data_IF_881830893560
#
_entry.id   IF_881830893560
#
_cell.length_a   1.000
_cell.length_b   1.000
_cell.length_c   1.000
_cell.angle_alpha   90.00
_cell.angle_beta   90.00
_cell.angle_gamma   90.00
#
_symmetry.space_group_name_H-M   'P 1'
#
loop_
_entity.id
_entity.type
_entity.pdbx_description
1 polymer ?
#
# COMPACT_ATOMS: atom_id res chain seq x y z
N UNK A 1 51.38 38.32 23.11
CA UNK A 1 51.77 36.50 22.37
C UNK A 1 50.70 35.26 22.91
N UNK A 2 49.83 34.91 22.74
CA UNK A 2 48.98 35.32 21.39
C UNK A 2 47.66 34.68 22.06
N UNK A 3 46.84 34.74 21.13
CA UNK A 3 45.14 35.06 20.99
C UNK A 3 45.12 34.26 21.22
N UNK A 4 43.77 34.24 22.48
CA UNK A 4 42.77 32.82 23.06
C UNK A 4 41.27 33.42 22.25
N UNK A 5 40.55 32.65 20.65
CA UNK A 5 39.28 33.06 20.29
C UNK A 5 38.23 32.40 21.12
N UNK A 6 37.30 33.42 21.01
CA UNK A 6 35.82 33.24 21.65
C UNK A 6 35.21 32.24 20.45
N UNK A 7 34.74 30.83 20.88
CA UNK A 7 34.32 30.64 20.19
C UNK A 7 32.53 30.74 20.72
N UNK A 8 31.51 31.58 20.00
CA UNK A 8 30.37 31.59 20.23
C UNK A 8 29.73 29.76 19.75
N UNK A 9 29.08 30.05 21.13
CA UNK A 9 27.63 28.56 21.04
C UNK A 9 26.96 28.68 20.27
N UNK A 10 26.64 28.44 18.87
CA UNK A 10 25.73 28.74 17.90
C UNK A 10 24.29 27.44 18.35
N UNK A 11 23.42 28.39 19.54
CA UNK A 11 22.19 27.73 19.77
C UNK A 11 21.43 26.96 18.71
N UNK A 12 21.51 26.04 18.53
CA UNK A 12 20.57 25.00 17.68
C UNK A 12 19.12 25.70 18.04
N UNK A 13 18.33 26.35 17.47
CA UNK A 13 17.03 26.64 18.22
C UNK A 13 15.82 25.24 17.62
N UNK A 14 15.69 24.86 18.43
CA UNK A 14 15.12 23.19 17.96
C UNK A 14 13.77 23.74 17.24
N UNK A 15 13.25 23.65 16.25
CA UNK A 15 12.33 24.12 15.07
C UNK A 15 10.91 22.98 15.89
N UNK A 16 10.26 23.73 16.51
CA UNK A 16 8.61 23.09 17.03
C UNK A 16 7.99 23.60 15.78
N UNK A 17 8.48 22.53 14.45
CA UNK A 17 6.88 22.29 13.74
C UNK A 17 6.05 21.53 15.24
N UNK A 18 5.02 21.98 15.19
CA UNK A 18 3.69 22.04 16.02
C UNK A 18 3.00 20.63 15.08
N UNK A 19 3.33 19.46 14.85
CA UNK A 19 2.97 18.22 14.35
C UNK A 19 1.65 18.27 15.04
N UNK A 20 0.51 18.73 14.08
CA UNK A 20 -0.63 18.25 13.88
C UNK A 20 -1.01 16.75 13.99
N UNK A 21 -1.91 16.73 15.22
CA UNK A 21 -1.66 15.03 15.43
C UNK A 21 -2.80 14.42 14.45
N UNK A 22 -1.91 14.05 13.25
CA UNK A 22 -2.89 12.72 12.88
C UNK A 22 -2.78 11.15 13.22
N UNK A 23 -4.45 11.25 12.89
CA UNK A 23 -4.46 10.14 13.43
C UNK A 23 -3.85 8.97 12.76
N UNK A 24 -3.41 7.96 13.74
CA UNK A 24 -2.86 6.82 13.52
C UNK A 24 -3.27 5.62 12.38
N UNK A 25 -2.68 5.03 11.70
CA UNK A 25 -2.95 4.53 10.61
C UNK A 25 -1.92 2.88 9.71
N UNK A 26 -2.45 2.12 9.59
CA UNK A 26 -1.99 1.11 9.46
C UNK A 26 -1.61 1.41 7.71
N UNK A 27 -0.46 0.55 6.65
CA UNK A 27 -0.49 0.86 5.43
C UNK A 27 -0.42 -0.77 5.10
N UNK A 28 -1.04 -1.02 3.92
CA UNK A 28 -1.39 -2.39 3.47
C UNK A 28 -0.67 -1.77 1.90
N UNK A 29 0.84 -2.49 1.74
CA UNK A 29 1.05 -2.18 0.59
C UNK A 29 1.27 -3.17 -0.63
N UNK A 30 1.34 -3.73 -1.43
CA UNK A 30 1.66 -4.97 -2.24
C UNK A 30 1.94 -4.31 -3.78
N UNK A 31 1.97 -6.02 -4.42
CA UNK A 31 2.19 -5.64 -5.88
C UNK A 31 1.10 -7.08 -6.28
N UNK A 32 0.94 -6.61 -7.57
CA UNK A 32 0.04 -7.21 -8.61
C UNK A 32 1.22 -7.99 -9.56
N UNK A 33 1.31 -9.65 -9.14
CA UNK A 33 1.71 -10.14 -9.79
C UNK A 33 0.56 -11.32 -10.99
N UNK A 34 1.42 -11.13 -12.20
CA UNK A 34 0.74 -11.46 -13.55
C UNK A 34 0.99 -12.68 -13.27
N UNK A 35 0.00 -14.14 -14.20
CA UNK A 35 0.73 -15.68 -14.24
C UNK A 35 1.98 -15.51 -14.07
N UNK A 36 2.69 -15.11 -15.15
CA UNK A 36 4.40 -15.23 -15.54
C UNK A 36 5.41 -14.53 -14.49
N UNK A 37 4.66 -14.18 -13.21
CA UNK A 37 5.28 -13.37 -12.33
C UNK A 37 5.95 -12.10 -12.86
N UNK A 38 5.06 -11.32 -12.92
CA UNK A 38 5.81 -9.77 -13.51
C UNK A 38 4.76 -9.11 -13.18
N UNK A 39 5.22 -7.94 -12.92
CA UNK A 39 4.16 -6.67 -12.33
C UNK A 39 3.36 -6.46 -12.73
N UNK A 40 1.55 -5.89 -12.71
CA UNK A 40 1.01 -5.32 -13.81
C UNK A 40 0.48 -4.14 -13.36
N UNK A 41 0.66 -3.19 -14.12
CA UNK A 41 0.35 -2.43 -14.61
C UNK A 41 -1.34 -1.70 -13.98
N UNK A 42 -1.82 -0.78 -13.72
CA UNK A 42 -2.99 -0.42 -14.05
C UNK A 42 -4.27 -1.52 -13.49
N UNK A 43 -4.01 -2.64 -12.79
CA UNK A 43 -4.79 -2.95 -12.30
C UNK A 43 -5.46 -2.89 -11.15
N UNK A 44 -7.27 -2.59 -11.05
CA UNK A 44 -8.06 -2.32 -10.12
C UNK A 44 -7.78 -3.25 -8.95
N UNK A 45 -7.35 -2.23 -7.45
CA UNK A 45 -7.77 -3.43 -6.43
C UNK A 45 -8.36 -2.54 -5.79
N UNK A 46 -9.31 -3.55 -4.77
CA UNK A 46 -10.84 -3.45 -3.90
C UNK A 46 -10.17 -3.45 -2.39
N UNK A 47 -10.32 -3.09 -1.43
CA UNK A 47 -10.18 -3.24 -0.24
C UNK A 47 -11.47 -2.83 0.81
N UNK A 48 -11.59 -4.05 1.68
CA UNK A 48 -12.91 -3.77 2.38
C UNK A 48 -12.02 -4.58 4.01
N UNK A 49 -12.83 -4.19 4.66
CA UNK A 49 -12.42 -5.05 6.07
C UNK A 49 -13.61 -6.25 5.72
N UNK A 50 -13.10 -7.12 6.43
CA UNK A 50 -14.10 -8.36 6.58
C UNK A 50 -15.23 -8.33 6.98
N UNK A 51 -15.04 -7.77 8.60
CA UNK A 51 -16.65 -7.29 9.05
C UNK A 51 -17.64 -6.19 8.62
N UNK A 52 -16.97 -6.10 7.25
CA UNK A 52 -17.94 -4.96 5.79
C UNK A 52 -18.37 -5.63 4.60
N UNK A 53 -19.58 -5.48 4.76
CA UNK A 53 -20.03 -6.28 3.64
C UNK A 53 -19.51 -5.11 2.36
N UNK A 54 -19.52 -3.98 2.56
CA UNK A 54 -19.70 -2.51 1.51
C UNK A 54 -17.51 -1.98 1.53
N UNK A 55 -17.41 -2.21 -0.23
CA UNK A 55 -16.11 -1.80 -0.53
C UNK A 55 -15.76 -0.22 -0.19
N UNK A 56 -14.81 -0.46 0.75
CA UNK A 56 -14.10 1.34 0.50
C UNK A 56 -13.02 1.64 0.24
N UNK A 57 -12.43 1.24 -0.42
CA UNK A 57 -11.14 1.81 -0.91
C UNK A 57 -11.11 1.34 -2.76
N UNK A 58 -10.95 1.90 -3.23
CA UNK A 58 -10.47 1.33 -4.63
C UNK A 58 -9.36 2.04 -5.19
N UNK A 59 -8.51 1.40 -5.29
CA UNK A 59 -7.08 2.32 -6.44
C UNK A 59 -6.55 1.11 -7.23
N UNK A 60 -5.37 1.75 -7.76
CA UNK A 60 -4.77 0.93 -9.29
C UNK A 60 -3.61 0.52 -8.92
N UNK A 61 -2.65 -0.41 -9.61
CA UNK A 61 -1.40 -0.65 -9.61
C UNK A 61 -0.64 0.91 -10.41
N UNK A 62 0.47 0.66 -9.87
CA UNK A 62 1.65 2.01 -10.55
C UNK A 62 1.97 0.93 -11.44
N UNK A 63 3.19 1.81 -12.08
CA UNK A 63 4.42 1.30 -13.05
C UNK A 63 5.00 0.17 -12.62
N UNK A 64 5.03 -0.14 -11.50
CA UNK A 64 5.61 -0.83 -10.97
C UNK A 64 5.00 -2.38 -10.12
N UNK A 65 3.54 -2.31 -10.45
CA UNK A 65 2.68 -3.10 -10.30
C UNK A 65 2.09 -2.81 -8.73
N UNK A 66 2.41 -1.52 -8.33
CA UNK A 66 2.85 -1.76 -7.04
C UNK A 66 1.06 -0.72 -6.34
N UNK A 67 0.74 -1.30 -5.21
CA UNK A 67 -0.46 -0.40 -4.14
C UNK A 67 -0.11 0.02 -3.15
N UNK A 68 -0.43 1.33 -2.48
CA UNK A 68 -0.28 1.67 -1.02
C UNK A 68 -1.78 2.06 -0.57
N UNK A 69 -1.99 1.80 0.54
CA UNK A 69 -3.64 1.86 1.02
C UNK A 69 -3.64 1.93 2.64
N UNK A 70 -3.74 3.42 2.62
CA UNK A 70 -3.50 3.47 4.59
C UNK A 70 -4.95 3.32 4.68
N UNK A 71 -5.13 2.67 5.81
CA UNK A 71 -6.18 1.80 6.26
C UNK A 71 -6.39 2.44 7.57
N UNK A 72 -7.38 2.24 8.59
CA UNK A 72 -7.52 2.43 10.40
C UNK A 72 -6.22 1.30 11.15
N UNK A 73 -5.94 2.20 12.04
CA UNK A 73 -5.17 1.31 12.30
C UNK A 73 -6.00 0.70 13.82
N UNK A 74 -5.08 -0.86 14.24
CA UNK A 74 -6.18 -1.30 15.13
C UNK A 74 -6.14 -2.85 14.72
N UNK A 75 -6.64 -3.39 15.58
CA UNK A 75 -7.07 -4.55 15.25
C UNK A 75 -8.39 -5.25 14.31
N UNK A 76 -8.19 -5.20 13.01
CA UNK A 76 -8.63 -5.25 12.35
C UNK A 76 -8.43 -6.55 10.98
N UNK A 77 -9.10 -7.28 10.10
CA UNK A 77 -8.77 -8.14 8.56
C UNK A 77 -9.20 -7.36 8.12
N UNK A 78 -8.60 -7.17 6.87
CA UNK A 78 -8.67 -6.25 5.67
C UNK A 78 -8.39 -7.83 4.51
N UNK A 79 -9.84 -7.42 3.68
CA UNK A 79 -9.91 -8.27 2.43
C UNK A 79 -9.30 -7.56 1.52
N UNK A 80 -8.70 -8.15 0.32
CA UNK A 80 -8.04 -7.51 -0.72
C UNK A 80 -8.01 -7.95 -1.89
N UNK A 81 -8.38 -7.31 -2.77
CA UNK A 81 -8.98 -8.28 -4.30
C UNK A 81 -8.66 -7.54 -5.09
N UNK A 82 -7.91 -8.22 -6.36
CA UNK A 82 -7.95 -7.74 -8.29
C UNK A 82 -9.35 -7.70 -8.53
N UNK A 83 -10.03 -6.28 -9.11
CA UNK A 83 -11.06 -6.41 -10.15
C UNK A 83 -10.52 -6.13 -11.69
N UNK A 84 -10.33 -7.31 -12.36
CA UNK A 84 -10.00 -7.67 -13.67
C UNK A 84 -11.26 -7.33 -14.93
N UNK A 85 -12.54 -6.65 -14.55
CA UNK A 85 -13.78 -6.57 -15.14
C UNK A 85 -13.43 -5.45 -16.58
N UNK A 86 -12.45 -4.40 -16.29
CA UNK A 86 -12.41 -3.45 -17.61
C UNK A 86 -10.57 -3.78 -17.63
N UNK A 87 -9.97 -4.65 -16.93
CA UNK A 87 -8.36 -4.79 -17.22
C UNK A 87 -8.20 -5.02 -18.66
N UNK A 88 -7.05 -5.16 -19.59
CA UNK A 88 -7.25 -5.55 -20.81
C UNK A 88 -5.87 -5.47 -20.37
N UNK A 89 -5.13 -6.98 -20.34
CA UNK A 89 -4.07 -7.65 -21.11
C UNK A 89 -4.01 -7.42 -22.75
N UNK A 90 -2.34 -6.76 -22.68
CA UNK A 90 -2.10 -6.50 -24.16
C UNK A 90 -1.82 -8.10 -25.18
N UNK A 91 -2.25 -9.07 -24.41
CA UNK A 91 -2.18 -10.04 -25.67
C UNK A 91 -3.80 -11.02 -25.24
N UNK A 92 -4.08 -11.72 -26.38
CA UNK A 92 -4.73 -12.60 -26.82
C UNK A 92 -5.67 -13.50 -25.71
N UNK A 93 -4.77 -13.68 -24.03
CA UNK A 93 -5.13 -14.39 -22.92
C UNK A 93 -5.99 -13.00 -21.92
N UNK A 94 -6.71 -14.33 -21.68
CA UNK A 94 -7.67 -13.81 -20.16
C UNK A 94 -7.47 -13.74 -19.30
N UNK A 95 -6.80 -12.60 -18.01
CA UNK A 95 -6.73 -12.95 -16.46
C UNK A 95 -8.25 -13.20 -16.08
N UNK A 96 -8.03 -13.91 -14.94
CA UNK A 96 -8.88 -14.27 -13.79
C UNK A 96 -7.79 -13.95 -12.38
N UNK A 97 -9.09 -13.40 -11.44
CA UNK A 97 -8.64 -12.75 -10.76
C UNK A 97 -8.10 -13.88 -9.55
N UNK A 98 -6.64 -14.08 -9.02
CA UNK A 98 -6.74 -15.04 -7.81
C UNK A 98 -7.28 -15.06 -6.81
N UNK A 99 -6.96 -15.85 -6.13
CA UNK A 99 -7.33 -15.35 -4.47
C UNK A 99 -7.50 -14.81 -3.95
N UNK A 100 -8.76 -14.14 -2.95
CA UNK A 100 -8.65 -13.21 -2.15
C UNK A 100 -7.43 -13.04 -0.91
N UNK A 101 -6.97 -12.18 -0.68
CA UNK A 101 -6.15 -11.99 0.21
C UNK A 101 -6.58 -11.37 1.50
N UNK A 102 -6.25 -12.08 2.32
CA UNK A 102 -6.58 -11.70 4.22
C UNK A 102 -5.58 -10.73 5.03
N UNK A 103 -5.46 -9.59 4.96
CA UNK A 103 -4.70 -8.82 5.76
C UNK A 103 -4.72 -8.64 7.09
N UNK A 104 -4.22 -9.21 8.32
CA UNK A 104 -4.23 -8.64 9.29
C UNK A 104 -3.84 -7.76 9.71
N UNK A 105 -4.08 -6.52 10.96
CA UNK A 105 -3.60 -5.26 11.09
C UNK A 105 -3.79 -5.65 12.77
N UNK A 106 -2.98 -5.18 13.96
CA UNK A 106 -2.87 -4.69 14.93
C UNK A 106 -2.83 -2.92 15.68
N UNK A 107 -1.38 -2.86 14.19
CA UNK A 107 -1.63 -1.32 14.73
C UNK A 107 -1.24 -0.43 13.92
N UNK A 108 -0.07 -0.10 14.04
CA UNK A 108 0.35 1.33 13.26
C UNK A 108 1.08 0.73 11.90
N UNK A 109 1.27 -0.37 11.85
CA UNK A 109 2.04 -1.35 10.74
C UNK A 109 1.72 -1.08 9.51
N UNK A 110 3.05 -1.36 8.80
CA UNK A 110 3.18 -1.57 7.41
C UNK A 110 2.82 -3.02 7.22
N UNK A 111 1.81 -3.60 6.27
CA UNK A 111 1.88 -5.18 5.91
C UNK A 111 1.68 -5.19 4.03
N UNK A 112 2.69 -5.71 4.12
CA UNK A 112 3.45 -6.25 2.43
C UNK A 112 2.69 -7.34 2.30
N UNK A 113 1.64 -7.45 0.68
CA UNK A 113 1.15 -8.44 0.06
C UNK A 113 1.48 -8.09 -1.15
N UNK A 114 1.00 -9.55 -1.94
CA UNK A 114 1.47 -10.09 -3.43
C UNK A 114 -0.10 -10.70 -3.63
N UNK A 115 -0.78 -10.40 -4.84
CA UNK A 115 -1.39 -10.35 -5.63
C UNK A 115 -1.24 -11.47 -6.71
N UNK A 116 -1.45 -12.50 -6.61
CA UNK A 116 -1.07 -13.10 -8.14
C UNK A 116 -2.28 -13.44 -8.67
N UNK A 117 -2.26 -13.44 -9.55
CA UNK A 117 -3.39 -13.51 -11.14
C UNK A 117 -3.07 -14.55 -11.81
N UNK A 118 -4.58 -15.55 -12.28
CA UNK A 118 -3.88 -16.37 -12.95
C UNK A 118 -4.65 -16.19 -14.15
N UNK A 119 -4.01 -17.24 -15.22
CA UNK A 119 -5.02 -17.27 -16.87
C UNK A 119 -6.06 -18.43 -16.55
N UNK A 120 -7.11 -17.23 -17.03
CA UNK A 120 -8.49 -18.07 -17.51
C UNK A 120 -8.41 -19.08 -17.98
N UNK A 121 -8.82 -20.32 -17.33
CA UNK A 121 -8.71 -21.84 -18.62
C UNK A 121 -10.01 -21.28 -19.21
N UNK A 122 -9.83 -21.68 -20.37
CA UNK A 122 -10.78 -21.71 -21.61
C UNK A 122 -11.61 -23.19 -21.22
#
# INVERSE_FOLDING_TARGET
MIYLNSVSAVSFAADHHHKKNEKPYALIFGTVWGPDDRPLYGVKIRIRRTDQRKRKWELYSDHHGEFAQRVPAGVADYLVTADLKDYKLNSAKKLQAGSEVTVHIDNDERADIGLHLKYQKL
#
